data_IF_782072957866
#
_entry.id   IF_782072957866
#
_cell.length_a   1.000
_cell.length_b   1.000
_cell.length_c   1.000
_cell.angle_alpha   90.00
_cell.angle_beta   90.00
_cell.angle_gamma   90.00
#
_symmetry.space_group_name_H-M   'P 1'
#
loop_
_entity.id
_entity.type
_entity.pdbx_description
1 polymer ?
#
# COMPACT_ATOMS: atom_id res chain seq x y z
N UNK A 1 28.12 -0.42 6.47
CA UNK A 1 27.58 -1.77 5.87
C UNK A 1 27.05 -1.53 4.27
N UNK A 2 27.59 -2.39 3.66
CA UNK A 2 27.50 -2.47 2.19
C UNK A 2 25.86 -3.03 1.83
N UNK A 3 25.23 -2.58 1.57
CA UNK A 3 23.73 -3.46 0.63
C UNK A 3 24.13 -4.01 -0.70
N UNK A 4 24.27 -4.94 -1.04
CA UNK A 4 24.33 -5.78 -2.56
C UNK A 4 23.42 -5.24 -2.82
N UNK A 5 23.48 -4.34 -4.19
CA UNK A 5 22.83 -4.71 -5.13
C UNK A 5 23.67 -5.44 -6.03
N UNK A 6 22.33 -5.81 -6.12
CA UNK A 6 22.47 -7.14 -7.44
C UNK A 6 21.26 -6.49 -8.13
N UNK A 7 21.98 -6.05 -9.80
CA UNK A 7 21.25 -5.77 -10.71
C UNK A 7 19.80 -6.24 -10.82
N UNK A 8 18.96 -6.17 -11.77
CA UNK A 8 17.85 -6.78 -12.01
C UNK A 8 18.17 -6.56 -13.92
N UNK A 9 17.65 -7.88 -14.64
CA UNK A 9 18.02 -7.89 -15.93
C UNK A 9 17.26 -7.20 -16.57
N UNK A 10 17.51 -6.16 -17.43
CA UNK A 10 17.11 -4.99 -18.60
C UNK A 10 15.88 -5.45 -19.41
N UNK A 11 14.94 -6.11 -19.01
CA UNK A 11 13.94 -5.67 -20.19
C UNK A 11 12.46 -5.58 -20.15
N UNK A 12 12.43 -4.66 -20.15
CA UNK A 12 11.25 -3.83 -20.14
C UNK A 12 10.25 -3.59 -21.38
N UNK A 13 8.60 -4.05 -21.18
CA UNK A 13 7.89 -4.09 -22.47
C UNK A 13 7.17 -2.36 -21.86
N UNK A 14 6.72 -1.45 -22.30
CA UNK A 14 6.22 -0.45 -22.19
C UNK A 14 5.09 -0.55 -21.99
N UNK A 15 4.35 -0.37 -20.83
CA UNK A 15 2.96 -0.49 -20.42
C UNK A 15 2.31 -0.65 -19.17
N UNK A 16 3.40 -1.01 -18.33
CA UNK A 16 2.76 -1.72 -17.18
C UNK A 16 3.31 -0.67 -16.07
N UNK A 17 2.28 -0.46 -15.13
CA UNK A 17 2.89 0.04 -14.22
C UNK A 17 3.94 -0.61 -12.77
N UNK A 18 4.52 -0.10 -12.42
CA UNK A 18 5.48 -1.46 -11.91
C UNK A 18 5.13 -1.51 -10.81
N UNK A 19 5.21 -2.79 -10.81
CA UNK A 19 4.60 -3.57 -10.02
C UNK A 19 5.02 -2.93 -8.29
N UNK A 20 4.36 -2.64 -7.29
CA UNK A 20 5.26 -2.86 -6.03
C UNK A 20 6.32 -3.24 -5.53
N UNK A 21 7.22 -2.74 -5.15
CA UNK A 21 7.92 -3.39 -4.70
C UNK A 21 8.12 -4.53 -3.55
N UNK A 22 7.79 -5.94 -3.81
CA UNK A 22 7.74 -6.56 -3.13
C UNK A 22 6.54 -7.38 -3.52
N UNK A 23 6.45 -7.74 -4.86
CA UNK A 23 5.45 -8.81 -5.93
C UNK A 23 6.05 -9.27 -6.81
N UNK A 24 6.05 -10.73 -6.57
CA UNK A 24 6.37 -11.75 -7.82
C UNK A 24 4.82 -11.91 -8.92
N UNK A 25 5.63 -11.51 -10.27
CA UNK A 25 4.54 -11.40 -11.31
C UNK A 25 4.74 -12.70 -12.46
N UNK A 26 4.46 -13.92 -11.89
CA UNK A 26 4.51 -15.13 -12.63
C UNK A 26 2.96 -15.44 -13.69
N UNK A 27 3.40 -14.56 -14.88
CA UNK A 27 1.87 -14.81 -15.81
C UNK A 27 0.33 -14.61 -15.29
N UNK A 28 0.61 -13.27 -14.66
CA UNK A 28 -0.67 -12.05 -14.87
C UNK A 28 -1.17 -12.53 -13.51
N UNK A 29 -0.34 -13.42 -12.21
CA UNK A 29 -1.32 -13.65 -11.00
C UNK A 29 -0.17 -12.36 -10.05
N UNK A 30 -1.02 -11.10 -9.27
CA UNK A 30 0.28 -11.19 -8.53
C UNK A 30 0.41 -12.00 -7.08
N UNK A 31 1.28 -12.52 -6.97
CA UNK A 31 1.60 -13.19 -5.58
C UNK A 31 2.23 -12.44 -4.35
N UNK A 32 1.93 -12.61 -3.39
CA UNK A 32 2.48 -12.32 -2.00
C UNK A 32 4.38 -12.79 -1.98
N UNK A 33 5.54 -12.28 -2.30
CA UNK A 33 6.53 -12.40 -2.29
C UNK A 33 6.73 -12.94 -0.94
N UNK A 34 6.16 -12.55 0.60
CA UNK A 34 6.82 -13.27 2.05
C UNK A 34 6.04 -14.90 2.00
N UNK A 35 4.65 -14.96 1.71
CA UNK A 35 3.96 -16.02 1.23
C UNK A 35 3.69 -16.83 0.05
N UNK A 36 3.45 -16.27 -0.98
CA UNK A 36 2.99 -16.55 -2.31
C UNK A 36 1.97 -16.81 -2.71
N UNK A 37 0.83 -16.03 -1.44
CA UNK A 37 -0.30 -16.15 -1.55
C UNK A 37 -0.83 -15.57 -2.00
N UNK A 38 -2.00 -14.98 -2.75
CA UNK A 38 -2.84 -14.24 -3.50
C UNK A 38 -3.20 -12.75 -2.76
N UNK A 39 -2.73 -11.54 -3.40
CA UNK A 39 -3.25 -10.30 -3.24
C UNK A 39 -4.62 -9.50 -3.84
N UNK A 40 -5.15 -8.83 -2.69
CA UNK A 40 -6.20 -7.91 -2.81
C UNK A 40 -5.62 -6.70 -3.23
N UNK A 41 -6.54 -5.60 -4.31
CA UNK A 41 -6.15 -4.91 -4.69
C UNK A 41 -6.58 -3.69 -4.09
N UNK A 42 -7.43 -3.60 -3.12
CA UNK A 42 -8.14 -2.01 -2.25
C UNK A 42 -8.51 -2.27 -0.94
N UNK A 43 -8.66 -1.53 0.06
CA UNK A 43 -8.50 -1.99 1.18
C UNK A 43 -8.44 -0.30 1.93
N UNK A 44 -8.67 -0.58 3.82
CA UNK A 44 -8.44 0.33 4.04
C UNK A 44 -7.51 1.14 5.04
N UNK A 45 -7.22 2.16 4.65
CA UNK A 45 -5.72 2.47 4.89
C UNK A 45 -5.69 4.00 7.03
N UNK A 46 -5.24 3.10 7.64
CA UNK A 46 -5.64 4.20 8.64
C UNK A 46 -4.23 5.13 8.60
N UNK A 47 -3.90 6.29 8.90
CA UNK A 47 -2.89 7.11 8.82
C UNK A 47 -3.49 8.12 9.97
N UNK A 48 -2.07 8.24 10.59
CA UNK A 48 -1.72 9.37 11.86
C UNK A 48 -1.74 10.46 11.08
N UNK A 49 -2.13 11.78 11.20
CA UNK A 49 -1.69 13.08 10.80
C UNK A 49 -1.88 13.95 11.82
N UNK A 50 -0.73 14.73 11.80
CA UNK A 50 -1.16 15.79 13.16
C UNK A 50 -1.91 15.21 14.28
N UNK A 51 -1.68 14.32 15.00
CA UNK A 51 -2.38 14.20 16.13
C UNK A 51 -3.89 13.07 15.65
N UNK A 52 -4.59 13.05 14.62
CA UNK A 52 -5.53 12.52 14.56
C UNK A 52 -5.29 11.57 13.34
N UNK A 53 -6.30 10.28 13.68
CA UNK A 53 -6.70 9.63 13.08
C UNK A 53 -7.39 9.50 11.75
N UNK A 54 -7.05 9.36 10.90
CA UNK A 54 -7.88 9.31 9.39
C UNK A 54 -8.31 7.96 8.77
N UNK A 55 -8.99 7.70 8.65
CA UNK A 55 -9.23 6.03 7.75
C UNK A 55 -9.83 6.86 6.43
N UNK A 56 -8.69 6.07 5.43
CA UNK A 56 -8.84 6.65 3.94
C UNK A 56 -9.45 5.17 3.50
N UNK A 57 -10.96 4.84 2.71
CA UNK A 57 -11.32 4.10 2.23
C UNK A 57 -11.13 4.04 0.62
N UNK A 58 -10.86 2.83 0.49
CA UNK A 58 -10.46 2.50 -1.19
C UNK A 58 -9.31 3.20 -1.67
N UNK A 59 -8.37 2.81 -0.70
CA UNK A 59 -6.97 2.93 -0.99
C UNK A 59 -6.37 1.44 -1.81
N UNK A 60 -5.83 2.00 -3.31
CA UNK A 60 -5.30 0.71 -4.16
C UNK A 60 -4.21 0.77 -3.67
N UNK A 61 -3.93 -1.13 -2.90
CA UNK A 61 -3.11 -1.26 -2.17
C UNK A 61 -3.08 -2.70 -2.92
N UNK A 62 -1.95 -3.39 -2.76
CA UNK A 62 -2.15 -5.07 -2.77
C UNK A 62 -1.72 -5.70 -1.28
N UNK A 63 -2.86 -6.37 -0.95
CA UNK A 63 -2.90 -6.88 0.87
C UNK A 63 -3.01 -8.44 -0.05
N UNK A 64 -2.23 -9.18 1.23
CA UNK A 64 -2.06 -10.72 0.60
C UNK A 64 -3.19 -10.93 1.84
N UNK A 65 -4.01 -11.90 1.21
CA UNK A 65 -5.19 -12.81 2.13
C UNK A 65 -4.73 -13.47 3.17
N UNK A 66 -3.69 -13.99 3.12
CA UNK A 66 -3.15 -14.99 4.23
C UNK A 66 -2.01 -14.67 5.39
N UNK A 67 -1.06 -13.95 4.84
CA UNK A 67 -0.72 -13.27 5.87
C UNK A 67 -0.36 -11.92 6.22
N UNK A 68 -1.41 -11.01 5.60
CA UNK A 68 -1.86 -9.67 5.53
C UNK A 68 -1.12 -8.66 5.33
N UNK A 69 0.17 -9.02 4.65
CA UNK A 69 1.31 -8.04 4.15
C UNK A 69 0.59 -7.21 3.46
N UNK A 70 1.28 -6.02 3.73
CA UNK A 70 0.31 -4.31 2.28
C UNK A 70 1.62 -4.32 1.89
N UNK A 71 0.99 -4.16 0.61
CA UNK A 71 2.39 -3.75 -0.68
C UNK A 71 1.51 -2.05 -0.99
N UNK A 72 1.96 -0.59 -1.16
CA UNK A 72 1.29 -0.07 -1.84
C UNK A 72 2.29 0.87 -3.00
N UNK A 73 1.74 1.64 -3.74
CA UNK A 73 2.55 1.82 -4.80
C UNK A 73 2.92 3.06 -4.42
N UNK A 74 4.22 3.87 -4.44
CA UNK A 74 4.59 5.13 -4.06
C UNK A 74 3.53 6.50 -3.87
N UNK A 75 2.93 6.62 -5.62
CA UNK A 75 2.44 7.30 -5.87
C UNK A 75 0.95 7.19 -5.63
N UNK A 76 0.37 5.99 -4.56
CA UNK A 76 -0.95 6.16 -3.80
C UNK A 76 -0.86 6.51 -2.43
N UNK A 77 0.68 6.57 -2.21
CA UNK A 77 0.89 6.92 -0.53
C UNK A 77 0.95 8.79 -0.79
N UNK A 78 1.98 9.12 -2.49
CA UNK A 78 1.79 10.63 -2.51
C UNK A 78 0.62 11.26 -2.40
N UNK A 79 -0.39 10.34 -2.93
CA UNK A 79 -1.81 10.87 -3.14
C UNK A 79 -2.85 11.07 -2.06
N UNK A 80 -2.28 9.92 -1.04
CA UNK A 80 -2.74 10.02 0.62
C UNK A 80 -2.79 11.33 1.05
N UNK A 81 -1.17 11.26 0.81
CA UNK A 81 -0.17 12.65 1.88
C UNK A 81 -1.27 14.03 1.89
N UNK A 82 -1.11 14.23 0.14
CA UNK A 82 -1.57 15.60 -0.08
C UNK A 82 -2.72 15.50 -0.12
N UNK A 83 -3.97 14.64 -0.05
CA UNK A 83 -5.22 14.39 0.42
C UNK A 83 -5.57 14.87 1.47
N UNK A 84 -4.87 14.08 2.68
CA UNK A 84 -4.96 14.68 4.05
C UNK A 84 -3.95 16.13 4.81
N UNK A 85 -3.30 16.82 4.01
CA UNK A 85 -2.67 17.75 3.77
C UNK A 85 -3.75 18.99 3.70
N UNK A 86 -4.08 18.86 2.80
CA UNK A 86 -5.22 19.88 2.33
C UNK A 86 -6.75 19.48 2.75
N UNK A 87 -7.90 20.41 2.24
CA UNK A 87 -8.97 20.57 2.67
C UNK A 87 -9.69 18.93 1.81
N UNK A 88 -10.21 18.43 2.87
CA UNK A 88 -10.67 17.10 2.40
C UNK A 88 -12.18 16.81 2.75
N UNK A 89 -13.00 16.07 2.15
CA UNK A 89 -14.22 16.15 2.39
C UNK A 89 -14.73 14.79 2.81
N UNK A 90 -14.70 14.89 4.65
CA UNK A 90 -15.06 13.50 5.35
C UNK A 90 -16.47 12.90 5.39
N UNK A 91 -16.11 11.77 4.52
CA UNK A 91 -17.38 11.04 4.03
C UNK A 91 -18.32 10.63 5.37
N UNK A 92 -17.55 10.22 6.64
CA UNK A 92 -18.25 9.11 7.76
C UNK A 92 -17.36 10.16 8.98
N UNK A 93 -17.26 10.56 10.35
CA UNK A 93 -16.81 10.57 11.42
C UNK A 93 -16.97 9.17 12.68
N UNK A 94 -16.34 8.88 12.97
CA UNK A 94 -16.59 7.47 13.81
C UNK A 94 -15.61 8.10 14.82
N UNK A 95 -16.29 7.89 16.44
CA UNK A 95 -15.54 7.66 17.64
C UNK A 95 -15.13 6.66 18.03
N UNK A 96 -13.33 6.76 18.49
CA UNK A 96 -12.26 6.02 18.62
C UNK A 96 -11.90 5.71 20.25
N UNK A 97 -12.58 5.62 20.96
CA UNK A 97 -11.78 5.18 22.43
C UNK A 97 -10.40 4.71 22.46
N UNK A 98 -9.32 5.61 22.76
CA UNK A 98 -8.22 5.39 22.90
C UNK A 98 -7.90 4.69 24.48
N UNK A 99 -7.48 3.67 24.42
CA UNK A 99 -7.10 3.05 26.51
C UNK A 99 -5.29 3.23 26.22
N UNK A 100 -4.84 3.47 27.53
CA UNK A 100 -3.60 3.27 28.10
C UNK A 100 -3.79 2.42 29.02
N UNK A 101 -2.46 1.51 29.57
CA UNK A 101 -2.13 0.73 30.61
C UNK A 101 -1.38 1.36 31.53
#
# INVERSE_FOLDING_TARGET
MTVVFRDPPSHGRRGDAPAPHGLRCDGGRMTCEFCGGETAKKMRKHHWLHGKLYVVENVDAEVCRECGERYYHATTLDVIDKLLEGKHKVKRSMEVEVVSL
#
